data_IF_782975956556
#
_entry.id   IF_782975956556
#
_cell.length_a   1.000
_cell.length_b   1.000
_cell.length_c   1.000
_cell.angle_alpha   90.00
_cell.angle_beta   90.00
_cell.angle_gamma   90.00
#
_symmetry.space_group_name_H-M   'P 1'
#
loop_
_entity.id
_entity.type
_entity.pdbx_description
1 polymer ?
#
# COMPACT_ATOMS: atom_id res chain seq x y z
N UNK A 1 9.37 7.99 -2.75
CA UNK A 1 10.09 8.25 -3.66
C UNK A 1 9.77 8.09 -5.28
N UNK A 2 9.65 6.34 -5.48
CA UNK A 2 8.91 6.34 -6.77
C UNK A 2 7.91 6.34 -6.90
N UNK A 3 6.65 6.50 -5.94
CA UNK A 3 5.39 7.56 -6.28
C UNK A 3 5.60 8.45 -7.04
N UNK A 4 5.83 9.19 -6.40
CA UNK A 4 6.44 11.06 -6.25
C UNK A 4 7.02 11.16 -7.93
N UNK A 5 8.23 10.19 -8.50
CA UNK A 5 8.18 10.42 -9.83
C UNK A 5 7.27 9.72 -10.55
N UNK A 6 6.55 8.56 -10.06
CA UNK A 6 5.47 8.45 -11.29
C UNK A 6 4.58 9.63 -11.44
N UNK A 7 3.96 9.71 -10.28
CA UNK A 7 3.23 11.02 -10.17
C UNK A 7 3.56 12.31 -10.92
N UNK A 8 4.84 12.99 -11.20
CA UNK A 8 5.26 14.06 -11.44
C UNK A 8 5.32 13.40 -13.40
N UNK A 9 5.40 12.47 -13.85
CA UNK A 9 5.42 11.85 -14.78
C UNK A 9 4.40 11.93 -15.83
N UNK A 10 3.42 11.05 -14.83
CA UNK A 10 1.67 11.28 -14.93
C UNK A 10 1.08 12.91 -15.50
N UNK A 11 1.72 13.69 -14.68
CA UNK A 11 1.07 15.05 -14.85
C UNK A 11 1.95 15.57 -16.10
N UNK A 12 3.12 14.95 -16.42
CA UNK A 12 3.43 15.57 -17.64
C UNK A 12 2.80 15.32 -18.83
N UNK A 13 2.29 14.04 -18.90
CA UNK A 13 1.91 13.61 -19.75
C UNK A 13 0.87 13.71 -20.25
N UNK A 14 -0.20 14.02 -19.11
CA UNK A 14 -1.70 14.30 -18.96
C UNK A 14 -2.07 16.15 -19.45
N UNK A 15 -0.76 17.01 -19.44
CA UNK A 15 -0.51 17.95 -20.27
C UNK A 15 -0.03 17.98 -21.62
N UNK A 16 -0.10 17.27 -22.39
CA UNK A 16 0.33 16.36 -23.74
C UNK A 16 2.04 17.06 -23.94
N UNK A 17 1.89 17.83 -25.85
CA UNK A 17 2.89 18.66 -25.68
C UNK A 17 3.27 19.99 -24.97
N UNK A 18 2.11 20.52 -24.59
CA UNK A 18 2.18 21.52 -23.36
C UNK A 18 3.50 21.22 -21.63
N UNK A 19 2.92 19.54 -21.78
CA UNK A 19 3.74 19.24 -20.39
C UNK A 19 5.30 19.19 -20.62
N UNK A 20 6.03 19.52 -21.52
CA UNK A 20 7.06 19.24 -22.42
C UNK A 20 7.87 20.54 -22.30
N UNK A 21 6.82 22.04 -22.31
CA UNK A 21 7.74 23.03 -22.29
C UNK A 21 8.07 23.56 -20.66
N UNK A 22 9.59 24.00 -21.27
CA UNK A 22 9.89 24.77 -20.03
C UNK A 22 9.61 25.21 -18.92
N UNK A 23 8.61 26.41 -19.58
CA UNK A 23 7.92 27.21 -18.88
C UNK A 23 7.01 26.57 -17.70
N UNK A 24 6.49 25.16 -18.13
CA UNK A 24 5.44 24.46 -17.12
C UNK A 24 6.43 23.53 -15.99
N UNK A 25 7.99 23.75 -16.28
CA UNK A 25 8.52 23.20 -14.69
C UNK A 25 8.65 21.81 -14.61
N UNK A 26 7.75 21.11 -15.46
CA UNK A 26 7.54 19.46 -15.19
C UNK A 26 8.71 18.58 -15.41
N UNK A 27 9.08 19.39 -16.22
CA UNK A 27 10.86 18.37 -16.54
C UNK A 27 11.85 18.94 -15.52
N UNK A 28 11.70 20.26 -15.06
CA UNK A 28 12.67 20.45 -14.11
C UNK A 28 12.42 19.36 -12.67
N UNK A 29 10.80 19.72 -12.13
CA UNK A 29 10.84 18.73 -11.32
C UNK A 29 10.82 17.37 -11.39
N UNK A 30 10.60 16.93 -12.37
CA UNK A 30 11.30 14.93 -12.30
C UNK A 30 12.94 15.31 -12.07
N UNK A 31 13.60 16.07 -12.80
CA UNK A 31 15.30 15.90 -12.60
C UNK A 31 15.17 16.07 -11.30
N UNK A 32 14.99 16.96 -10.49
CA UNK A 32 15.20 17.48 -9.21
C UNK A 32 14.22 16.42 -7.87
N UNK A 33 13.34 15.55 -8.59
CA UNK A 33 12.92 14.54 -7.76
C UNK A 33 13.91 13.36 -8.17
N UNK A 34 14.35 12.74 -9.71
CA UNK A 34 14.93 11.64 -9.33
C UNK A 34 16.46 11.76 -8.74
N UNK A 35 16.86 12.34 -7.94
CA UNK A 35 17.81 11.51 -6.71
C UNK A 35 17.48 10.88 -5.69
N UNK A 36 16.11 11.64 -5.08
CA UNK A 36 15.30 11.13 -3.96
C UNK A 36 14.81 9.33 -4.33
N UNK A 37 15.56 8.60 -5.18
CA UNK A 37 15.35 7.32 -5.55
C UNK A 37 16.62 6.67 -4.98
N UNK A 38 17.82 7.28 -5.24
CA UNK A 38 19.33 6.65 -4.64
C UNK A 38 20.06 7.29 -3.67
N UNK A 39 19.93 8.49 -3.04
CA UNK A 39 20.87 9.16 -2.59
C UNK A 39 20.38 8.80 -0.80
N UNK A 40 19.48 8.61 -0.67
CA UNK A 40 19.21 8.42 1.09
C UNK A 40 19.36 7.11 0.95
N UNK A 41 19.12 6.10 0.57
CA UNK A 41 19.62 4.83 0.65
C UNK A 41 18.44 4.29 -0.54
N UNK A 42 19.21 3.45 -1.72
CA UNK A 42 18.51 2.49 -2.62
C UNK A 42 17.17 1.74 -2.44
N UNK A 43 16.18 2.18 -2.73
CA UNK A 43 14.39 2.15 -2.76
C UNK A 43 14.60 0.71 -2.64
N UNK A 44 15.14 -0.15 -3.17
CA UNK A 44 15.68 -1.31 -3.25
C UNK A 44 16.35 -2.29 -1.99
N UNK A 45 17.39 -1.52 -1.50
CA UNK A 45 17.90 -1.73 -0.03
C UNK A 45 17.19 -1.73 0.83
N UNK A 46 16.21 -0.46 0.90
CA UNK A 46 15.18 -0.10 1.75
C UNK A 46 13.87 -0.93 1.70
N UNK A 47 13.83 -1.27 0.61
CA UNK A 47 12.66 -2.31 0.77
C UNK A 47 12.87 -4.10 1.19
N UNK A 48 14.58 -4.26 0.86
CA UNK A 48 15.00 -5.42 1.43
C UNK A 48 14.81 -4.99 3.29
N UNK A 49 15.31 -3.85 3.75
CA UNK A 49 15.32 -3.80 5.43
C UNK A 49 13.87 -3.49 6.23
N UNK A 50 13.24 -3.26 5.04
CA UNK A 50 11.73 -3.04 5.42
C UNK A 50 10.89 -4.55 5.27
N UNK A 51 11.38 -5.73 4.73
CA UNK A 51 10.40 -6.88 4.61
C UNK A 51 11.62 -7.21 5.47
N UNK A 52 12.83 -7.46 6.24
CA UNK A 52 13.53 -8.05 7.26
C UNK A 52 13.01 -7.95 8.81
N UNK A 53 12.65 -6.80 8.80
CA UNK A 53 11.74 -6.12 9.97
C UNK A 53 10.57 -6.46 10.00
N UNK A 54 9.59 -7.00 9.00
CA UNK A 54 8.49 -7.67 8.88
C UNK A 54 8.70 -9.07 9.51
N UNK A 55 9.74 -9.66 8.53
CA UNK A 55 10.29 -10.74 9.08
C UNK A 55 10.77 -11.17 10.63
N UNK A 56 11.42 -10.35 11.01
CA UNK A 56 11.95 -10.62 12.31
C UNK A 56 10.62 -10.46 13.32
N UNK A 57 9.48 -9.60 13.35
CA UNK A 57 8.18 -9.26 14.34
C UNK A 57 7.77 -10.89 14.25
N UNK A 58 7.13 -11.39 12.78
CA UNK A 58 6.96 -13.00 12.95
C UNK A 58 7.64 -14.06 13.16
N UNK A 59 8.77 -14.13 13.64
CA UNK A 59 9.96 -14.68 14.60
C UNK A 59 9.42 -15.02 15.59
N UNK A 60 9.38 -13.63 16.20
CA UNK A 60 9.11 -13.22 17.88
C UNK A 60 7.60 -13.45 17.99
N UNK A 61 6.95 -13.15 17.38
CA UNK A 61 5.53 -13.72 17.29
C UNK A 61 5.40 -15.25 17.40
N UNK A 62 6.19 -15.94 17.04
CA UNK A 62 6.06 -17.86 16.94
C UNK A 62 6.83 -18.31 17.74
N UNK A 63 7.57 -17.72 18.63
CA UNK A 63 8.53 -17.21 20.07
C UNK A 63 6.94 -17.36 20.96
N UNK A 64 6.32 -16.71 21.09
CA UNK A 64 4.80 -16.38 21.77
C UNK A 64 5.25 -15.03 22.71
N UNK A 65 6.18 -14.10 22.06
CA UNK A 65 6.28 -13.10 22.17
C UNK A 65 5.44 -12.05 21.81
N UNK A 66 4.58 -11.44 22.54
CA UNK A 66 3.49 -9.80 21.58
C UNK A 66 4.24 -9.41 21.02
N UNK A 67 3.32 -8.54 19.71
CA UNK A 67 4.07 -7.67 18.59
C UNK A 67 3.45 -6.53 19.39
N UNK A 68 4.62 -6.01 19.54
CA UNK A 68 4.32 -4.57 20.25
C UNK A 68 5.12 -3.84 19.66
N UNK A 69 5.24 -2.59 19.02
CA UNK A 69 6.47 -2.03 18.11
C UNK A 69 5.88 -0.52 18.60
N UNK A 70 6.90 0.36 18.76
CA UNK A 70 7.54 1.71 19.48
C UNK A 70 6.54 2.44 18.93
N UNK A 71 5.82 2.67 17.87
CA UNK A 71 4.88 3.40 16.74
C UNK A 71 3.42 2.57 16.63
N UNK A 72 3.18 1.13 17.18
CA UNK A 72 2.36 0.59 16.95
C UNK A 72 2.21 -0.11 15.11
N UNK A 73 3.02 0.52 14.40
CA UNK A 73 3.36 0.23 13.33
C UNK A 73 2.87 -1.20 12.78
N UNK A 74 2.99 -2.08 13.47
CA UNK A 74 3.14 -4.06 13.38
C UNK A 74 1.87 -4.45 14.29
N UNK A 75 1.59 -3.79 15.36
CA UNK A 75 1.22 -4.39 16.63
C UNK A 75 -0.56 -5.09 15.96
N UNK A 76 -0.91 -4.54 14.51
CA UNK A 76 -1.90 -5.61 14.00
C UNK A 76 -1.67 -7.02 13.75
N UNK A 77 -0.23 -7.55 13.62
CA UNK A 77 0.25 -8.79 13.83
C UNK A 77 -0.09 -9.75 14.50
N UNK A 78 -0.76 -9.13 15.71
CA UNK A 78 -1.50 -9.54 17.15
C UNK A 78 -2.08 -10.50 16.52
N UNK A 79 -3.32 -10.30 15.92
CA UNK A 79 -4.64 -10.52 15.15
C UNK A 79 -4.33 -11.34 13.81
N UNK A 80 -2.97 -11.61 13.71
CA UNK A 80 -2.77 -11.93 12.32
C UNK A 80 -3.19 -13.49 11.90
N UNK A 81 -3.82 -14.69 12.57
CA UNK A 81 -4.40 -15.60 12.03
C UNK A 81 -5.96 -15.11 12.14
N UNK A 82 -6.65 -14.17 12.93
CA UNK A 82 -8.10 -13.93 12.14
C UNK A 82 -8.02 -12.83 11.16
N UNK A 83 -7.23 -12.03 11.14
CA UNK A 83 -7.04 -11.33 9.65
C UNK A 83 -6.94 -11.98 8.83
N UNK A 84 -5.96 -13.46 8.50
CA UNK A 84 -6.12 -14.31 7.48
C UNK A 84 -7.35 -15.01 7.02
N UNK A 85 -8.38 -14.93 7.96
CA UNK A 85 -9.43 -15.93 7.97
C UNK A 85 -10.25 -15.10 7.48
N UNK A 86 -10.61 -13.74 7.24
CA UNK A 86 -11.27 -12.86 7.10
C UNK A 86 -11.49 -12.75 5.37
N UNK A 87 -12.64 -12.59 4.37
CA UNK A 87 -12.72 -12.44 3.19
C UNK A 87 -13.49 -10.66 2.86
N UNK A 88 -13.17 -10.36 1.81
CA UNK A 88 -14.07 -9.11 0.93
C UNK A 88 -15.36 -9.17 1.36
N UNK A 89 -16.14 -8.95 2.64
CA UNK A 89 -17.45 -8.88 2.25
C UNK A 89 -17.81 -7.59 1.68
N UNK A 90 -18.49 -7.99 0.84
CA UNK A 90 -19.07 -6.60 -0.47
C UNK A 90 -19.61 -5.70 0.52
N UNK A 91 -19.26 -4.89 0.78
CA UNK A 91 -19.70 -3.51 1.95
C UNK A 91 -20.73 -2.81 0.90
N UNK A 92 -21.73 -2.18 1.74
CA UNK A 92 -22.55 -1.38 0.98
C UNK A 92 -21.75 -0.09 0.38
N UNK A 93 -22.55 0.38 -0.89
CA UNK A 93 -21.69 1.17 -2.10
C UNK A 93 -20.99 2.30 -0.78
N UNK A 94 -21.51 2.69 0.02
CA UNK A 94 -21.17 3.83 1.04
C UNK A 94 -20.22 3.04 1.93
N UNK A 95 -19.83 2.19 2.53
CA UNK A 95 -18.55 1.53 3.46
C UNK A 95 -17.07 1.80 2.15
N UNK A 96 -17.57 1.32 1.26
CA UNK A 96 -16.23 1.95 0.21
C UNK A 96 -15.25 3.08 0.16
N UNK A 97 -16.28 4.21 0.45
CA UNK A 97 -16.23 5.77 0.68
C UNK A 97 -15.79 5.66 1.93
N UNK A 98 -15.38 4.74 2.97
CA UNK A 98 -14.68 4.95 3.98
C UNK A 98 -13.31 4.33 3.72
N UNK A 99 -12.15 4.83 4.15
CA UNK A 99 -11.02 4.45 3.97
C UNK A 99 -10.37 3.13 5.26
N UNK A 100 -11.29 2.68 5.65
CA UNK A 100 -11.10 1.21 6.49
C UNK A 100 -11.04 0.55 6.60
N UNK A 101 -12.12 0.40 5.18
CA UNK A 101 -12.36 -0.84 3.91
C UNK A 101 -10.84 -1.06 3.37
N UNK A 102 -10.41 -0.42 3.15
CA UNK A 102 -9.04 0.04 2.18
C UNK A 102 -7.94 -0.50 3.34
N UNK A 103 -7.91 -0.32 4.90
CA UNK A 103 -7.22 -0.29 5.77
C UNK A 103 -7.37 -2.33 5.89
N UNK A 104 -8.63 -2.59 6.37
CA UNK A 104 -8.49 -3.88 6.82
C UNK A 104 -8.61 -4.81 5.21
N UNK A 105 -8.08 -4.66 4.28
CA UNK A 105 -7.53 -5.54 3.48
C UNK A 105 -6.13 -5.66 2.83
N UNK A 106 -5.82 -3.98 3.24
CA UNK A 106 -4.58 -4.19 3.37
C UNK A 106 -3.46 -4.73 4.46
N UNK A 107 -3.82 -4.94 5.12
CA UNK A 107 -3.63 -5.59 6.70
C UNK A 107 -3.79 -6.79 6.15
N UNK A 108 -4.87 -7.50 6.03
CA UNK A 108 -4.92 -8.70 5.15
C UNK A 108 -3.87 -8.99 4.14
N UNK A 109 -3.53 -8.17 2.84
CA UNK A 109 -2.23 -8.40 2.28
C UNK A 109 -1.39 -8.50 2.71
N UNK A 110 -0.78 -7.39 3.64
CA UNK A 110 0.73 -7.69 4.25
C UNK A 110 -0.05 -8.86 5.65
N UNK A 111 -0.65 -9.82 5.91
CA UNK A 111 -0.28 -10.54 6.26
C UNK A 111 0.42 -12.22 5.48
N UNK A 112 -0.81 -11.77 4.04
CA UNK A 112 -0.74 -12.85 2.93
C UNK A 112 0.70 -12.89 2.02
N UNK A 113 0.90 -11.73 2.32
CA UNK A 113 2.16 -11.95 1.47
C UNK A 113 3.67 -11.99 2.26
N UNK A 114 3.22 -11.32 3.66
CA UNK A 114 4.33 -12.16 4.92
C UNK A 114 4.25 -13.81 4.95
N UNK A 115 3.04 -14.07 5.09
CA UNK A 115 3.21 -15.71 5.28
C UNK A 115 3.51 -16.46 3.63
N UNK A 116 3.46 -16.02 2.94
CA UNK A 116 4.47 -16.10 1.59
C UNK A 116 5.68 -16.10 1.27
N UNK A 117 6.11 -14.77 1.86
CA UNK A 117 7.69 -14.57 2.17
C UNK A 117 8.52 -15.44 2.90
N UNK A 118 8.17 -15.77 3.87
CA UNK A 118 8.53 -16.38 5.74
C UNK A 118 8.28 -17.81 4.75
N UNK A 119 7.41 -18.64 3.80
CA UNK A 119 7.61 -20.33 3.50
C UNK A 119 8.67 -19.77 1.84
N UNK A 120 9.07 -19.07 1.42
CA UNK A 120 9.60 -18.94 0.55
C UNK A 120 11.44 -18.74 1.03
N UNK A 121 11.37 -17.79 2.10
CA UNK A 121 12.51 -18.38 2.18
C UNK A 121 13.02 -19.78 3.31
N UNK A 122 11.91 -19.86 4.04
CA UNK A 122 12.17 -21.51 4.41
C UNK A 122 13.01 -22.39 3.43
N UNK A 123 11.93 -22.17 2.24
CA UNK A 123 12.03 -23.23 1.36
C UNK A 123 13.71 -23.24 0.51
N UNK A 124 14.39 -21.99 1.17
CA UNK A 124 15.75 -21.66 0.56
C UNK A 124 16.46 -22.54 1.49
N UNK A 125 16.16 -21.95 3.23
CA UNK A 125 17.15 -22.49 3.60
C UNK A 125 16.90 -24.39 3.96
N UNK A 126 15.58 -24.90 3.66
CA UNK A 126 16.08 -26.32 3.61
C UNK A 126 16.20 -26.62 2.45
N UNK A 127 16.98 -25.85 1.26
CA UNK A 127 17.32 -26.46 -0.04
C UNK A 127 18.90 -25.98 0.28
N UNK A 128 19.49 -26.04 1.43
CA UNK A 128 20.54 -25.82 1.86
C UNK A 128 21.89 -24.60 1.39
N UNK A 129 20.66 -23.35 0.98
CA UNK A 129 21.05 -22.15 0.58
C UNK A 129 21.48 -21.50 1.74
N UNK A 130 22.83 -20.71 1.69
CA UNK A 130 23.43 -19.85 2.69
C UNK A 130 22.67 -18.82 3.05
N UNK A 131 22.18 -18.22 4.22
CA UNK A 131 21.54 -17.13 4.34
C UNK A 131 21.35 -16.09 3.69
N UNK A 132 22.71 -15.40 3.47
CA UNK A 132 22.55 -14.26 1.98
C UNK A 132 21.91 -14.94 0.86
N UNK A 133 22.12 -15.67 0.45
CA UNK A 133 21.44 -16.18 -0.80
C UNK A 133 19.94 -16.83 -0.66
N UNK A 134 19.55 -17.29 0.56
CA UNK A 134 18.12 -17.64 1.14
C UNK A 134 17.58 -16.27 0.79
N UNK A 135 17.45 -15.03 1.27
CA UNK A 135 17.31 -13.95 1.37
C UNK A 135 17.22 -13.13 0.17
N UNK A 136 18.25 -13.37 -0.60
CA UNK A 136 18.29 -12.95 -2.10
C UNK A 136 17.25 -13.33 -2.81
N UNK A 137 17.09 -14.85 -2.98
CA UNK A 137 16.17 -15.28 -3.79
C UNK A 137 14.85 -15.78 -3.48
N UNK A 138 14.46 -15.05 -1.96
CA UNK A 138 13.16 -15.17 -1.36
C UNK A 138 12.35 -13.19 -1.84
N UNK A 139 13.69 -12.65 -2.55
CA UNK A 139 13.21 -11.14 -2.33
C UNK A 139 12.64 -10.37 -3.83
N UNK A 140 12.66 -11.15 -4.61
CA UNK A 140 11.58 -10.99 -6.06
C UNK A 140 10.80 -11.46 -6.40
N UNK A 141 9.45 -10.48 -6.22
CA UNK A 141 7.77 -11.13 -5.78
C UNK A 141 7.22 -11.52 -4.59
N UNK A 142 8.43 -11.84 -3.56
CA UNK A 142 7.83 -11.93 -2.22
C UNK A 142 8.45 -10.79 -1.18
N UNK A 143 9.37 -10.96 -0.75
CA UNK A 143 9.77 -9.88 0.55
C UNK A 143 9.39 -8.35 -0.51
N UNK A 144 10.09 -8.26 -1.57
CA UNK A 144 9.63 -6.85 -2.16
C UNK A 144 8.26 -6.62 -2.03
N UNK A 145 7.45 -7.09 -2.62
CA UNK A 145 6.20 -6.88 -2.66
C UNK A 145 5.38 -6.94 -1.09
N UNK A 146 5.82 -7.83 -0.07
CA UNK A 146 5.44 -7.59 1.26
C UNK A 146 6.11 -5.92 1.60
N UNK A 147 7.13 -5.70 1.59
CA UNK A 147 7.32 -4.21 1.68
C UNK A 147 6.62 -3.25 1.42
N UNK A 148 6.39 -3.17 -0.33
CA UNK A 148 5.72 -2.51 -0.70
C UNK A 148 4.37 -2.22 -0.05
N UNK A 149 3.33 -3.32 -0.10
CA UNK A 149 2.20 -3.19 0.78
C UNK A 149 2.23 -2.80 1.90
N UNK A 150 2.96 -3.01 2.66
CA UNK A 150 3.26 -2.81 4.09
C UNK A 150 3.68 -0.76 4.53
N UNK A 151 4.41 -0.62 3.37
CA UNK A 151 4.37 0.68 2.80
C UNK A 151 3.04 2.15 3.10
N UNK A 152 2.47 0.81 1.59
CA UNK A 152 1.55 1.80 1.49
C UNK A 152 0.44 1.64 2.31
N UNK A 153 0.15 0.43 3.13
CA UNK A 153 -0.69 0.21 4.70
C UNK A 153 0.16 1.44 5.56
N UNK A 154 1.43 1.77 5.65
CA UNK A 154 1.30 2.56 6.78
C UNK A 154 1.08 4.40 6.35
N UNK A 155 0.68 4.59 5.00
CA UNK A 155 0.63 6.14 4.44
C UNK A 155 -0.62 5.73 4.34
N UNK A 156 -1.79 4.85 4.36
CA UNK A 156 -3.04 4.67 4.21
C UNK A 156 -3.12 5.40 5.72
N UNK A 157 -2.72 4.23 6.61
CA UNK A 157 -3.19 4.22 7.84
C UNK A 157 -2.98 5.65 8.68
N UNK A 158 -1.71 6.43 8.41
CA UNK A 158 -1.13 7.75 8.97
C UNK A 158 -2.84 8.65 8.00
N UNK A 159 -2.92 8.39 7.02
CA UNK A 159 -3.67 9.63 6.25
C UNK A 159 -5.21 9.34 6.85
N UNK A 160 -5.68 8.12 7.31
CA UNK A 160 -6.90 7.86 7.64
C UNK A 160 -7.01 8.02 9.19
N UNK A 161 -5.76 8.27 10.06
CA UNK A 161 -5.62 8.76 11.55
C UNK A 161 -6.01 10.06 11.91
N UNK A 162 -4.75 10.50 10.58
CA UNK A 162 -5.11 12.25 10.49
C UNK A 162 -6.59 12.65 10.24
N UNK A 163 -7.03 12.22 9.56
CA UNK A 163 -8.75 12.69 8.87
C UNK A 163 -9.75 12.63 9.74
N UNK A 164 -9.52 11.68 10.64
CA UNK A 164 -10.85 10.99 11.30
C UNK A 164 -10.51 12.05 12.77
N UNK A 165 -8.95 12.58 13.02
CA UNK A 165 -8.61 13.31 13.82
C UNK A 165 -9.48 14.25 14.61
N UNK A 166 -9.43 14.71 15.75
CA UNK A 166 -10.88 16.46 16.16
C UNK A 166 -9.29 17.27 15.78
N UNK A 167 -8.23 17.16 15.52
CA UNK A 167 -7.57 17.99 15.02
C UNK A 167 -7.61 18.57 13.47
N UNK A 168 -7.78 17.93 12.82
CA UNK A 168 -8.92 18.42 11.13
C UNK A 168 -9.93 19.56 10.94
N UNK A 169 -9.77 20.34 10.11
CA UNK A 169 -10.93 21.08 10.27
C UNK A 169 -12.50 20.76 9.62
N UNK A 170 -12.86 21.06 10.31
CA UNK A 170 -14.43 20.16 10.43
C UNK A 170 -14.66 20.33 8.49
N UNK A 171 -14.86 21.48 8.06
CA UNK A 171 -15.07 22.12 6.66
C UNK A 171 -13.80 21.34 5.67
N UNK A 172 -12.84 20.81 5.69
CA UNK A 172 -12.39 20.56 5.13
C UNK A 172 -12.32 19.15 5.09
N UNK A 173 -12.80 18.26 6.04
CA UNK A 173 -12.72 16.14 6.87
C UNK A 173 -13.50 15.57 5.43
N UNK A 174 -14.66 16.02 4.56
CA UNK A 174 -15.15 15.39 4.18
C UNK A 174 -14.25 14.81 2.69
N UNK A 175 -13.89 15.96 1.89
CA UNK A 175 -13.14 16.28 0.77
C UNK A 175 -12.02 15.52 1.07
N UNK A 176 -11.17 15.51 2.13
CA UNK A 176 -9.90 14.92 2.70
C UNK A 176 -10.07 13.42 2.87
N UNK A 177 -11.45 13.21 3.16
CA UNK A 177 -12.07 11.82 3.35
C UNK A 177 -12.08 10.68 2.60
N UNK A 178 -12.66 11.53 1.15
CA UNK A 178 -12.53 11.01 0.34
C UNK A 178 -11.24 10.64 -0.87
N UNK A 179 -10.88 12.02 -0.09
CA UNK A 179 -8.87 11.41 -1.17
C UNK A 179 -8.52 10.21 0.28
N UNK A 180 -8.38 10.54 0.29
CA UNK A 180 -8.26 9.13 1.56
C UNK A 180 -8.48 7.66 0.94
N UNK A 181 -10.07 7.24 0.87
CA UNK A 181 -10.99 6.69 0.30
C UNK A 181 -10.20 6.34 -0.99
N UNK A 182 -10.37 7.63 -1.80
CA UNK A 182 -9.20 7.18 -3.33
C UNK A 182 -8.23 7.15 -3.50
N UNK A 183 -7.18 7.29 -2.66
CA UNK A 183 -5.77 6.70 -2.62
C UNK A 183 -5.77 5.31 -1.89
N UNK A 184 -6.46 4.91 -1.01
CA UNK A 184 -6.74 3.51 -0.24
C UNK A 184 -7.12 2.40 -1.51
N UNK A 185 -8.41 2.83 -2.06
CA UNK A 185 -8.93 2.23 -2.96
C UNK A 185 -7.98 1.95 -4.48
N UNK A 186 -7.53 3.31 -5.01
CA UNK A 186 -6.67 3.11 -6.45
C UNK A 186 -5.25 2.21 -6.01
N UNK A 187 -4.63 2.80 -5.13
CA UNK A 187 -3.53 1.57 -4.78
C UNK A 187 -4.02 0.55 -4.43
N UNK A 188 -4.80 0.15 -3.41
CA UNK A 188 -5.65 -1.66 -3.31
C UNK A 188 -5.46 -2.29 -5.07
N UNK A 189 -6.11 -1.54 -5.69
CA UNK A 189 -6.59 -1.78 -7.15
C UNK A 189 -5.43 -2.48 -8.13
N UNK A 190 -4.12 -2.06 -7.61
CA UNK A 190 -2.95 -2.61 -8.33
C UNK A 190 -2.41 -3.97 -7.94
N UNK A 191 -3.27 -4.30 -6.44
CA UNK A 191 -3.06 -5.77 -5.93
C UNK A 191 -3.71 -6.39 -5.99
N UNK A 192 -5.14 -6.13 -6.55
CA UNK A 192 -6.32 -6.87 -7.07
C UNK A 192 -6.07 -8.30 -6.97
N UNK A 193 -4.91 -8.66 -8.13
CA UNK A 193 -4.21 -10.04 -8.47
C UNK A 193 -3.93 -11.11 -7.22
N UNK A 194 -3.02 -10.42 -6.33
CA UNK A 194 -2.96 -10.89 -5.15
C UNK A 194 -4.09 -11.16 -4.22
N UNK A 195 -4.91 -10.38 -4.08
CA UNK A 195 -6.14 -10.59 -3.26
C UNK A 195 -7.26 -11.56 -3.88
N UNK A 196 -6.89 -11.87 -5.26
CA UNK A 196 -8.19 -12.95 -5.31
C UNK A 196 -6.84 -14.28 -5.46
N UNK A 197 -5.99 -14.16 -5.78
CA UNK A 197 -5.16 -15.43 -5.82
C UNK A 197 -4.88 -15.72 -3.83
N UNK A 198 -5.46 -15.00 -3.05
CA UNK A 198 -4.98 -15.77 -2.15
C UNK A 198 -6.63 -15.76 -0.96
N UNK A 199 -7.45 -15.33 -1.87
CA UNK A 199 -8.97 -15.96 -1.57
C UNK A 199 -9.48 -14.84 -1.02
N UNK A 200 -9.00 -13.73 -0.58
CA UNK A 200 -9.63 -12.57 -0.11
C UNK A 200 -10.91 -11.58 -1.17
N UNK A 201 -10.21 -11.66 -2.12
CA UNK A 201 -11.55 -11.69 -3.08
C UNK A 201 -12.07 -12.51 -3.87
N UNK A 202 -13.60 -12.39 -3.93
CA UNK A 202 -14.01 -13.75 -4.79
C UNK A 202 -15.08 -13.38 -5.62
N UNK A 203 -15.59 -13.94 -6.64
CA UNK A 203 -16.51 -13.39 -8.02
C UNK A 203 -15.86 -12.50 -8.72
N UNK A 204 -16.84 -12.30 -9.89
CA UNK A 204 -16.59 -11.26 -10.39
C UNK A 204 -17.02 -9.87 -10.09
N UNK A 205 -17.72 -10.02 -9.28
CA UNK A 205 -17.90 -8.84 -8.47
C UNK A 205 -17.11 -7.50 -7.59
N UNK A 206 -16.52 -8.01 -7.09
CA UNK A 206 -15.61 -7.44 -6.24
C UNK A 206 -14.25 -6.87 -6.55
N UNK A 207 -13.65 -6.92 -7.71
CA UNK A 207 -13.22 -6.50 -8.52
C UNK A 207 -13.57 -5.00 -8.94
N UNK A 208 -14.74 -4.91 -9.73
CA UNK A 208 -15.60 -4.10 -10.12
C UNK A 208 -16.10 -2.89 -9.43
N UNK A 209 -16.52 -3.71 -8.13
CA UNK A 209 -17.19 -2.70 -7.14
C UNK A 209 -15.91 -1.51 -6.79
N UNK A 210 -14.96 -2.27 -6.70
CA UNK A 210 -13.51 -1.98 -5.83
C UNK A 210 -13.41 -0.30 -7.63
N UNK A 211 -13.51 -0.73 -8.28
CA UNK A 211 -13.08 0.05 -9.96
C UNK A 211 -14.42 1.26 -9.87
N UNK A 212 -15.38 0.47 -9.66
CA UNK A 212 -16.97 1.56 -9.65
C UNK A 212 -16.58 2.88 -8.51
N UNK A 213 -16.17 2.42 -7.31
CA UNK A 213 -16.31 3.04 -6.34
C UNK A 213 -14.77 3.96 -6.48
N UNK A 214 -13.56 3.85 -7.04
CA UNK A 214 -12.63 4.51 -7.60
C UNK A 214 -13.16 5.59 -8.50
N UNK A 215 -14.37 5.35 -9.66
CA UNK A 215 -15.04 6.27 -10.47
C UNK A 215 -15.59 7.07 -9.90
N UNK A 216 -16.62 6.73 -8.97
CA UNK A 216 -17.30 7.44 -7.97
C UNK A 216 -16.33 8.86 -6.96
N UNK A 217 -15.64 8.30 -6.45
CA UNK A 217 -14.39 9.37 -5.94
C UNK A 217 -14.07 10.07 -6.39
N UNK A 218 -13.74 9.82 -7.79
CA UNK A 218 -12.92 10.75 -8.66
C UNK A 218 -14.27 11.94 -9.09
N UNK A 219 -15.34 11.42 -9.12
CA UNK A 219 -15.86 12.31 -9.43
C UNK A 219 -16.77 13.25 -8.21
N UNK A 220 -16.67 13.03 -6.82
CA UNK A 220 -16.57 13.77 -5.52
C UNK A 220 -15.55 14.33 -5.55
N UNK A 221 -14.18 14.20 -6.07
CA UNK A 221 -13.24 15.01 -5.39
C UNK A 221 -12.95 15.74 -7.40
N UNK A 222 -13.27 15.70 -8.51
CA UNK A 222 -13.34 16.77 -8.91
C UNK A 222 -14.07 17.82 -8.52
N UNK A 223 -13.55 18.51 -9.07
CA UNK A 223 -13.98 20.50 -9.01
C UNK A 223 -14.70 20.38 -9.84
N UNK A 224 -16.21 21.09 -9.74
CA UNK A 224 -17.44 21.58 -10.97
C UNK A 224 -17.20 22.79 -10.69
N UNK A 225 -16.38 23.80 -11.73
CA UNK A 225 -17.33 24.83 -11.92
C UNK A 225 -18.73 24.91 -12.07
N UNK A 226 -19.74 24.99 -11.29
CA UNK A 226 -20.84 25.93 -11.72
C UNK A 226 -20.71 26.77 -12.49
N UNK A 227 -21.18 26.85 -14.18
CA UNK A 227 -20.99 28.10 -15.04
C UNK A 227 -22.79 27.53 -15.39
#
# INVERSE_FOLDING_TARGET
>A
SWLAQEAIQECREACGGHGYLAMNRLGDIRNDNDPNCTYEGDNNVLLQQTSNYLLRWMSERSQGHPVSSPMGSVDFLNDYDAILRQTFVLPDAQDLMDSSASLRAYKWLVCYLLRGSIQKLRKQEENGCAEFEAKNNSQVYYCRSLAIAFIEHTVLEKYHKHVHSPSTPVNLQPVLKHICSLYGLWSLNKHTAILYQGGYLSGENAGKLIQDSILELCSKVRFRRDY
#
